data_IF_593571092703
#
_entry.id   IF_593571092703
#
_cell.length_a   1.000
_cell.length_b   1.000
_cell.length_c   1.000
_cell.angle_alpha   90.00
_cell.angle_beta   90.00
_cell.angle_gamma   90.00
#
_symmetry.space_group_name_H-M   'P 1'
#
loop_
_entity.id
_entity.type
_entity.pdbx_description
1 polymer ?
#
# COMPACT_ATOMS: atom_id res chain seq x y z
N UNK A 1 45.81 -36.69 -36.44
CA UNK A 1 45.72 -35.52 -35.87
C UNK A 1 44.32 -34.84 -35.62
N UNK A 2 43.64 -35.09 -34.25
CA UNK A 2 41.90 -34.42 -34.71
C UNK A 2 41.93 -33.43 -33.36
N UNK A 3 41.96 -32.52 -33.86
CA UNK A 3 41.19 -31.75 -32.78
C UNK A 3 40.25 -31.88 -32.19
N UNK A 4 40.70 -31.71 -30.75
CA UNK A 4 39.14 -32.03 -29.42
C UNK A 4 38.94 -30.69 -29.23
N UNK A 5 37.80 -30.47 -30.03
CA UNK A 5 36.80 -29.35 -29.62
C UNK A 5 36.41 -29.22 -28.17
N UNK A 6 36.86 -28.02 -27.88
CA UNK A 6 36.52 -27.15 -26.58
C UNK A 6 34.89 -27.46 -26.10
N UNK A 7 34.63 -28.26 -25.21
CA UNK A 7 33.32 -28.47 -24.92
C UNK A 7 32.64 -27.03 -24.28
N UNK A 8 32.17 -26.17 -24.25
CA UNK A 8 31.95 -24.75 -23.31
C UNK A 8 30.71 -24.96 -22.45
N UNK A 9 30.90 -25.48 -21.20
CA UNK A 9 29.90 -26.01 -20.55
C UNK A 9 29.54 -24.73 -19.98
N UNK A 10 27.83 -24.28 -20.87
CA UNK A 10 27.42 -23.09 -20.42
C UNK A 10 26.32 -23.72 -18.96
N UNK A 11 27.15 -23.52 -17.73
CA UNK A 11 26.07 -23.71 -16.69
C UNK A 11 25.12 -22.47 -16.96
N UNK A 12 23.91 -23.22 -16.80
CA UNK A 12 22.78 -21.84 -16.27
C UNK A 12 22.80 -21.51 -15.45
N UNK A 13 22.28 -19.99 -15.20
CA UNK A 13 21.50 -19.14 -14.04
C UNK A 13 20.40 -18.69 -14.43
N UNK A 14 19.33 -20.07 -14.14
CA UNK A 14 18.03 -19.41 -14.61
C UNK A 14 17.80 -18.81 -13.26
N UNK A 15 18.00 -17.29 -13.83
CA UNK A 15 17.91 -16.32 -12.74
C UNK A 15 16.38 -16.34 -12.57
N UNK A 16 15.55 -17.17 -11.36
CA UNK A 16 14.39 -17.31 -11.11
C UNK A 16 13.76 -15.79 -10.81
N UNK A 17 13.38 -15.19 -11.85
CA UNK A 17 12.89 -13.92 -11.56
C UNK A 17 11.53 -13.83 -10.44
N UNK A 18 12.29 -13.64 -9.12
CA UNK A 18 11.39 -13.83 -8.18
C UNK A 18 9.91 -12.65 -8.20
N UNK A 19 8.76 -13.35 -8.92
CA UNK A 19 7.64 -12.40 -9.06
C UNK A 19 7.46 -10.94 -7.98
N UNK A 20 8.03 -10.40 -7.90
CA UNK A 20 7.05 -8.87 -6.63
C UNK A 20 5.78 -8.96 -6.64
N UNK A 21 5.66 -9.81 -5.40
CA UNK A 21 3.87 -10.10 -4.95
C UNK A 21 3.25 -8.96 -4.27
N UNK A 22 2.98 -8.00 -5.00
CA UNK A 22 2.30 -6.75 -4.43
C UNK A 22 1.55 -7.84 -3.25
N UNK A 23 1.00 -7.53 -2.32
CA UNK A 23 0.38 -8.00 -1.71
C UNK A 23 -0.77 -6.92 -1.34
N UNK A 24 -2.01 -7.31 -1.47
CA UNK A 24 -3.27 -6.47 -0.90
C UNK A 24 -3.00 -6.51 0.61
N UNK A 25 -2.86 -5.37 0.94
CA UNK A 25 -3.18 -5.24 2.54
C UNK A 25 -4.79 -5.02 2.46
N UNK A 26 -5.84 -5.05 2.84
CA UNK A 26 -7.40 -4.97 3.14
C UNK A 26 -7.95 -4.49 1.55
N UNK A 27 -8.72 -4.99 1.38
CA UNK A 27 -9.84 -4.54 0.42
C UNK A 27 -10.72 -4.07 1.06
N UNK A 28 -11.06 -2.89 0.63
CA UNK A 28 -12.70 -2.10 0.95
C UNK A 28 -13.68 -2.31 0.12
N UNK A 29 -14.63 -3.10 -0.14
CA UNK A 29 -15.86 -3.00 -0.96
C UNK A 29 -16.35 -1.93 -0.37
N UNK A 30 -17.30 -0.45 -1.42
CA UNK A 30 -18.30 0.20 -1.15
C UNK A 30 -19.22 0.03 -0.27
N UNK A 31 -18.72 0.52 1.06
CA UNK A 31 -20.12 0.55 1.79
C UNK A 31 -21.21 1.67 1.94
N UNK A 32 -21.37 2.27 1.17
CA UNK A 32 -21.64 3.74 0.86
C UNK A 32 -22.23 4.11 -0.15
N UNK A 33 -23.64 3.76 -0.31
CA UNK A 33 -24.65 3.85 -1.40
C UNK A 33 -25.25 5.32 -1.85
N UNK A 34 -24.31 6.26 -1.12
CA UNK A 34 -24.61 7.80 -1.51
C UNK A 34 -23.59 8.42 -0.66
N UNK A 35 -23.66 9.61 -1.35
CA UNK A 35 -22.26 11.11 -1.09
C UNK A 35 -22.76 11.64 0.51
N UNK A 36 -23.82 11.52 1.02
CA UNK A 36 -24.29 11.41 2.26
C UNK A 36 -23.31 11.04 3.22
N UNK A 37 -22.69 9.94 3.17
CA UNK A 37 -21.93 9.16 4.36
C UNK A 37 -20.25 8.78 3.02
N UNK A 38 -19.59 9.82 3.57
CA UNK A 38 -18.66 9.60 3.02
C UNK A 38 -17.55 8.64 3.50
N UNK A 39 -16.47 8.21 2.47
CA UNK A 39 -15.39 7.18 3.75
C UNK A 39 -14.65 7.76 3.73
N UNK A 40 -13.80 9.04 2.99
CA UNK A 40 -12.76 9.78 2.82
C UNK A 40 -13.70 11.57 2.77
N UNK A 41 -13.07 12.76 3.12
CA UNK A 41 -13.12 14.12 3.02
C UNK A 41 -12.44 14.89 2.99
N UNK A 42 -11.96 15.34 1.51
CA UNK A 42 -11.07 16.58 1.77
C UNK A 42 -11.66 17.93 1.91
N UNK A 43 -11.15 18.20 2.91
CA UNK A 43 -11.75 19.93 3.00
C UNK A 43 -10.31 20.98 2.51
N UNK A 44 -11.18 21.82 1.40
CA UNK A 44 -9.99 22.53 0.96
C UNK A 44 -9.78 23.65 1.33
N UNK A 45 -11.07 24.40 2.88
CA UNK A 45 -11.03 25.29 3.32
C UNK A 45 -9.76 25.24 4.35
N UNK A 46 -10.31 24.25 4.90
CA UNK A 46 -9.69 23.56 6.12
C UNK A 46 -8.20 22.90 6.09
N UNK A 47 -7.69 22.26 4.67
CA UNK A 47 -6.87 21.92 4.07
C UNK A 47 -6.56 20.62 4.73
N UNK A 48 -7.69 20.02 5.00
CA UNK A 48 -7.49 18.48 5.76
C UNK A 48 -8.01 17.17 4.89
N UNK A 49 -7.78 15.83 4.84
CA UNK A 49 -8.02 15.21 4.41
C UNK A 49 -8.34 13.89 6.03
N UNK A 50 -9.33 13.46 5.58
CA UNK A 50 -10.27 12.50 6.94
C UNK A 50 -10.81 11.55 6.37
N UNK A 51 -10.79 10.45 6.92
CA UNK A 51 -11.76 9.01 6.35
C UNK A 51 -12.25 8.61 7.73
N UNK A 52 -13.46 7.69 7.78
CA UNK A 52 -13.67 7.22 9.10
C UNK A 52 -15.12 6.50 8.47
N UNK A 53 -15.13 5.40 8.80
CA UNK A 53 -16.14 3.86 8.54
C UNK A 53 -17.03 3.61 9.77
N UNK A 54 -17.87 3.27 10.39
CA UNK A 54 -18.67 3.03 11.39
C UNK A 54 -19.55 1.90 11.36
N UNK A 55 -20.20 1.81 10.28
CA UNK A 55 -21.68 1.48 9.32
C UNK A 55 -21.21 0.20 9.28
N UNK A 56 -21.72 -1.13 9.08
CA UNK A 56 -22.22 -2.21 8.33
C UNK A 56 -21.76 -2.20 6.76
N UNK A 57 -21.44 -3.19 6.67
CA UNK A 57 -20.94 -3.21 4.70
C UNK A 57 -19.94 -3.32 4.51
N UNK A 58 -18.63 -2.70 5.63
CA UNK A 58 -16.96 -2.64 5.42
C UNK A 58 -16.81 -3.89 5.22
N UNK A 59 -16.21 -4.53 4.30
CA UNK A 59 -15.09 -6.29 4.45
C UNK A 59 -13.95 -5.94 3.92
N UNK A 60 -13.53 -6.31 5.50
CA UNK A 60 -11.80 -6.32 5.36
C UNK A 60 -11.31 -7.64 5.05
N UNK A 61 -9.91 -7.70 4.34
CA UNK A 61 -9.98 -8.62 4.27
C UNK A 61 -8.23 -8.48 5.03
N UNK A 62 -7.92 -9.53 5.68
CA UNK A 62 -6.95 -9.35 6.34
C UNK A 62 -5.89 -9.44 5.81
N UNK A 63 -4.09 -9.02 5.70
CA UNK A 63 -3.20 -9.21 5.24
C UNK A 63 -2.16 -10.50 5.50
N UNK A 64 -1.80 -10.78 4.38
CA UNK A 64 -0.92 -11.71 3.99
C UNK A 64 -0.79 -12.83 4.08
N UNK A 65 -1.67 -14.13 4.37
CA UNK A 65 -1.83 -14.93 4.31
C UNK A 65 -2.72 -16.33 3.64
N UNK A 66 -2.49 -17.22 2.90
CA UNK A 66 -3.46 -18.29 2.19
C UNK A 66 -4.91 -18.67 3.28
N UNK A 67 -5.50 -17.70 2.72
CA UNK A 67 -6.81 -18.28 4.28
C UNK A 67 -6.54 -17.20 5.25
N UNK A 68 -6.38 -15.73 4.90
CA UNK A 68 -7.01 -14.90 6.02
C UNK A 68 -7.79 -14.48 6.01
N UNK A 69 -8.34 -14.31 7.06
CA UNK A 69 -9.49 -13.85 7.46
C UNK A 69 -10.43 -12.79 6.76
N UNK A 70 -11.43 -12.85 6.47
CA UNK A 70 -12.36 -11.84 5.92
C UNK A 70 -13.07 -11.53 7.27
N UNK A 71 -13.22 -10.35 6.95
CA UNK A 71 -13.77 -9.39 8.76
C UNK A 71 -14.92 -8.94 7.99
N UNK A 72 -16.13 -9.33 8.13
CA UNK A 72 -17.49 -8.66 8.10
C UNK A 72 -17.60 -7.57 8.73
N UNK A 73 -18.16 -5.89 8.32
CA UNK A 73 -18.56 -5.09 9.24
C UNK A 73 -17.71 -4.22 9.98
N UNK A 74 -16.35 -4.53 8.94
CA UNK A 74 -15.00 -3.79 9.84
C UNK A 74 -15.65 -2.44 10.09
N UNK A 75 -14.81 -2.03 10.91
CA UNK A 75 -14.49 -0.41 10.90
C UNK A 75 -13.26 0.49 11.13
N UNK A 76 -12.86 1.34 10.44
CA UNK A 76 -11.74 2.01 9.99
C UNK A 76 -11.88 3.73 10.16
N UNK A 77 -10.70 3.87 11.09
CA UNK A 77 -10.95 5.48 11.23
C UNK A 77 -9.03 6.45 11.11
N UNK A 78 -9.24 7.49 10.12
CA UNK A 78 -7.78 7.58 9.92
C UNK A 78 -8.13 8.73 10.57
N UNK A 79 -7.01 8.93 11.18
CA UNK A 79 -6.17 10.48 12.17
C UNK A 79 -6.59 11.64 10.35
N UNK A 80 -7.01 12.88 10.92
CA UNK A 80 -7.14 13.89 10.31
C UNK A 80 -5.49 14.19 9.70
N UNK A 81 -5.40 14.61 8.67
CA UNK A 81 -4.05 15.01 7.33
C UNK A 81 -4.00 16.44 7.34
N UNK A 82 -3.26 16.78 7.74
CA UNK A 82 -2.78 18.44 7.04
C UNK A 82 -2.52 18.13 5.81
N UNK A 83 -3.16 18.58 5.02
CA UNK A 83 -2.96 18.74 3.53
C UNK A 83 -1.83 20.24 3.03
N UNK A 84 -0.55 20.50 2.69
CA UNK A 84 0.37 21.23 2.11
C UNK A 84 0.12 21.07 0.75
N UNK A 85 -0.59 21.94 0.17
CA UNK A 85 -0.50 21.81 -1.46
C UNK A 85 0.56 22.33 -1.79
N UNK A 86 1.67 21.27 -2.61
CA UNK A 86 2.48 21.42 -3.17
C UNK A 86 2.30 22.22 -4.74
N UNK A 87 1.49 21.55 -5.77
CA UNK A 87 1.18 22.02 -6.76
C UNK A 87 -0.20 22.21 -7.23
N UNK A 88 -1.37 22.86 -7.97
CA UNK A 88 -2.47 22.60 -8.14
C UNK A 88 -2.57 21.12 -8.10
N UNK A 89 -4.31 20.61 -7.32
CA UNK A 89 -4.18 19.32 -7.24
C UNK A 89 -3.20 18.04 -6.71
N UNK A 90 -2.21 18.38 -5.77
CA UNK A 90 -1.15 17.61 -5.48
C UNK A 90 -1.18 18.75 -4.23
N UNK A 91 -1.30 17.50 -3.01
CA UNK A 91 -0.75 17.65 -1.59
C UNK A 91 -0.12 17.00 -1.37
N UNK A 92 0.87 17.59 -0.25
CA UNK A 92 1.80 16.52 0.78
C UNK A 92 1.32 16.64 2.27
N UNK A 93 1.20 15.82 3.04
CA UNK A 93 0.66 15.63 4.45
C UNK A 93 1.80 14.93 5.01
N UNK A 94 1.83 15.50 6.55
CA UNK A 94 3.21 15.12 7.30
C UNK A 94 2.35 13.41 8.33
N UNK A 95 2.85 12.89 9.26
CA UNK A 95 2.31 11.74 10.16
C UNK A 95 1.02 11.76 10.08
N UNK A 96 0.63 10.21 10.29
CA UNK A 96 -0.73 9.86 9.80
C UNK A 96 -0.50 8.18 10.48
N UNK A 97 -1.98 7.92 10.74
CA UNK A 97 -2.30 6.68 11.13
C UNK A 97 -3.99 6.00 10.42
N UNK A 98 -3.92 4.76 9.89
CA UNK A 98 -5.25 4.43 9.63
C UNK A 98 -5.13 3.30 10.69
N UNK A 99 -6.38 2.79 11.39
CA UNK A 99 -6.81 2.02 12.27
C UNK A 99 -7.95 1.07 12.00
N UNK A 100 -8.07 0.56 11.99
CA UNK A 100 -9.24 -0.82 11.26
C UNK A 100 -9.20 -1.88 12.89
N UNK A 101 -10.74 -1.61 12.82
CA UNK A 101 -11.41 -2.78 13.83
C UNK A 101 -12.45 -3.68 13.75
N UNK A 102 -13.00 -4.48 14.20
CA UNK A 102 -13.81 -5.24 13.98
C UNK A 102 -15.42 -4.46 14.01
N UNK A 103 -16.61 -4.97 14.32
CA UNK A 103 -17.98 -4.79 14.66
C UNK A 103 -17.97 -4.20 15.76
N UNK A 104 -17.43 -5.05 16.56
CA UNK A 104 -17.00 -5.16 18.16
C UNK A 104 -16.17 -3.67 19.17
N UNK A 105 -15.51 -3.19 18.15
CA UNK A 105 -14.24 -2.25 18.52
C UNK A 105 -13.17 -2.79 18.56
N UNK A 106 -12.93 -4.45 18.43
CA UNK A 106 -11.25 -4.87 18.82
C UNK A 106 -10.48 -4.24 17.58
N UNK A 107 -9.32 -3.93 18.21
CA UNK A 107 -8.18 -3.18 17.12
C UNK A 107 -7.63 -4.48 16.55
N UNK A 108 -8.12 -4.67 14.97
CA UNK A 108 -7.23 -5.49 14.02
C UNK A 108 -6.10 -5.23 13.12
N UNK A 109 -5.47 -4.10 12.75
CA UNK A 109 -4.52 -3.46 12.81
C UNK A 109 -4.64 -2.36 12.44
N UNK A 110 -3.19 -1.25 12.81
CA UNK A 110 -3.06 -0.33 12.25
C UNK A 110 -1.94 0.38 11.31
N UNK A 111 -1.47 0.74 10.23
CA UNK A 111 -0.95 1.63 9.63
C UNK A 111 -0.82 2.67 9.75
N UNK A 112 0.53 2.69 9.79
CA UNK A 112 1.47 4.30 10.68
C UNK A 112 2.18 4.49 9.28
N UNK A 113 1.92 5.96 8.89
CA UNK A 113 3.02 6.32 7.80
C UNK A 113 3.67 7.64 8.38
N UNK A 114 5.12 7.82 8.02
CA UNK A 114 5.53 9.38 8.22
C UNK A 114 5.26 10.23 7.56
N UNK A 115 4.57 10.45 6.41
CA UNK A 115 4.19 11.32 5.59
C UNK A 115 3.35 10.39 4.44
N UNK A 116 2.70 11.56 3.72
CA UNK A 116 1.88 10.72 2.47
C UNK A 116 1.99 11.87 1.18
N UNK A 117 1.70 11.61 0.11
CA UNK A 117 1.16 12.19 -0.69
C UNK A 117 -0.70 11.57 -1.34
N UNK A 118 -1.20 13.32 -1.48
CA UNK A 118 -2.76 13.15 -1.59
C UNK A 118 -2.96 14.04 -3.57
N UNK A 119 -3.59 12.83 -4.26
CA UNK A 119 -3.02 13.70 -5.34
C UNK A 119 -5.18 13.58 -5.43
N UNK A 120 -5.73 14.99 -5.80
CA UNK A 120 -7.24 15.16 -5.98
C UNK A 120 -7.20 14.90 -7.30
N UNK A 121 -8.73 14.23 -7.79
CA UNK A 121 -9.54 14.31 -8.96
C UNK A 121 -8.25 13.12 -10.29
N UNK A 122 -8.14 12.04 -9.61
CA UNK A 122 -7.10 11.24 -10.35
C UNK A 122 -8.56 10.26 -11.19
N UNK A 123 -9.72 10.00 -10.35
CA UNK A 123 -10.84 8.93 -11.02
C UNK A 123 -10.43 7.93 -10.37
N UNK A 124 -11.71 7.26 -10.77
CA UNK A 124 -11.91 5.64 -9.68
C UNK A 124 -10.30 4.45 -10.62
N UNK A 125 -9.36 4.39 -9.22
CA UNK A 125 -8.86 2.76 -9.35
C UNK A 125 -7.18 3.93 -9.49
N UNK A 126 -7.16 4.91 -9.64
CA UNK A 126 -6.32 5.61 -9.45
C UNK A 126 -5.84 5.88 -7.86
N UNK A 127 -4.12 5.55 -7.67
CA UNK A 127 -3.44 5.72 -6.50
C UNK A 127 -3.84 7.30 -6.03
N UNK A 128 -5.21 7.80 -4.92
CA UNK A 128 -5.06 8.75 -4.92
C UNK A 128 -4.58 9.42 -3.24
N UNK A 129 -4.22 8.52 -2.30
CA UNK A 129 -3.47 8.46 -1.24
C UNK A 129 -1.80 7.74 -1.14
N UNK A 130 -1.28 7.83 -1.05
CA UNK A 130 0.25 7.43 -0.99
C UNK A 130 1.14 7.74 0.12
N UNK A 131 1.00 6.29 0.73
CA UNK A 131 1.84 6.57 2.36
C UNK A 131 3.37 6.50 1.99
N UNK A 132 4.40 6.48 3.19
CA UNK A 132 5.68 6.36 2.66
C UNK A 132 6.21 6.09 4.35
N UNK A 133 7.46 4.99 4.26
CA UNK A 133 7.71 4.79 5.65
C UNK A 133 6.52 3.93 6.63
N UNK A 134 6.11 2.83 6.11
CA UNK A 134 5.31 2.41 6.90
C UNK A 134 5.32 1.23 8.20
N UNK A 135 4.84 1.43 9.16
CA UNK A 135 4.90 0.57 9.99
C UNK A 135 3.52 -0.06 10.50
N UNK A 136 3.42 -1.47 9.98
CA UNK A 136 2.31 -2.02 10.26
C UNK A 136 2.46 -2.68 11.85
N UNK A 137 0.95 -2.43 12.69
CA UNK A 137 0.59 -2.61 13.96
C UNK A 137 -0.41 -3.87 14.10
N UNK A 138 0.03 -4.75 15.42
CA UNK A 138 -1.42 -5.22 15.50
C UNK A 138 -2.04 -6.97 15.63
N UNK A 139 -2.55 -7.76 15.81
CA UNK A 139 -2.89 -8.93 15.67
C UNK A 139 -3.28 -9.10 14.57
N UNK A 140 -3.21 -8.91 13.48
CA UNK A 140 -4.08 -9.37 12.24
C UNK A 140 -2.34 -8.95 11.64
N UNK A 141 -1.86 -8.81 12.15
CA UNK A 141 0.01 -8.42 10.81
C UNK A 141 0.51 -9.53 11.18
N UNK A 142 0.92 -10.27 9.92
CA UNK A 142 2.04 -11.58 10.11
C UNK A 142 3.39 -11.23 10.88
N UNK A 143 4.33 -11.74 11.65
CA UNK A 143 5.18 -11.45 12.09
C UNK A 143 6.51 -11.26 10.90
N UNK A 144 7.04 -10.36 11.01
CA UNK A 144 8.22 -9.89 10.34
C UNK A 144 7.51 -9.02 8.99
N UNK A 145 6.18 -8.87 8.48
CA UNK A 145 5.37 -8.18 7.62
C UNK A 145 6.39 -6.60 7.91
N UNK A 146 6.73 -6.30 6.74
CA UNK A 146 7.67 -4.52 6.43
C UNK A 146 6.67 -4.29 4.99
N UNK A 147 6.58 -3.30 5.14
CA UNK A 147 6.09 -2.43 4.29
C UNK A 147 6.82 -1.04 4.12
N UNK A 148 6.84 -0.51 3.20
CA UNK A 148 7.55 1.02 2.43
C UNK A 148 6.44 1.78 2.16
N UNK A 149 5.77 1.58 1.22
CA UNK A 149 4.15 2.62 0.95
C UNK A 149 3.41 1.59 0.96
N UNK A 150 2.07 2.42 0.98
CA UNK A 150 0.49 2.39 0.70
C UNK A 150 -0.02 3.20 -0.31
N UNK A 151 -1.32 2.71 -0.97
CA UNK A 151 -1.64 3.54 -1.77
C UNK A 151 -3.02 3.00 -1.83
N UNK A 152 -4.08 3.95 -1.50
CA UNK A 152 -5.23 4.15 -1.17
C UNK A 152 -5.55 4.62 -3.00
N UNK A 153 -6.70 4.20 -3.37
CA UNK A 153 -7.44 4.47 -4.58
C UNK A 153 -8.94 4.79 -4.55
N UNK A 154 -8.81 6.72 -4.36
CA UNK A 154 -10.36 6.57 -3.93
C UNK A 154 -11.45 6.83 -4.92
N UNK A 155 -12.77 6.53 -4.70
CA UNK A 155 -13.31 6.71 -5.73
C UNK A 155 -15.14 7.10 -5.29
N UNK A 156 -15.79 7.13 -6.41
CA UNK A 156 -16.77 8.05 -6.85
C UNK A 156 -17.21 9.17 -5.88
N UNK A 157 -15.90 10.45 -6.11
CA UNK A 157 -15.76 11.43 -5.83
C UNK A 157 -17.04 12.48 -6.07
N UNK A 158 -17.62 12.98 -5.13
CA UNK A 158 -18.36 14.55 -5.38
C UNK A 158 -17.89 15.57 -4.64
N UNK A 159 -18.10 16.42 -5.53
CA UNK A 159 -17.25 18.15 -4.84
C UNK A 159 -18.62 18.99 -5.02
N UNK A 160 -18.59 19.35 -3.26
CA UNK A 160 -19.53 19.95 -2.88
C UNK A 160 -18.81 21.52 -2.47
N UNK A 161 -18.66 22.51 -3.26
CA UNK A 161 -18.39 23.80 -2.48
C UNK A 161 -16.54 23.87 -2.03
N UNK A 162 -16.30 23.89 -1.25
CA UNK A 162 -15.20 23.51 -0.42
C UNK A 162 -14.11 22.57 -0.18
N UNK A 163 -15.41 20.77 -0.48
CA UNK A 163 -15.35 19.85 0.12
C UNK A 163 -15.38 18.91 -0.94
N UNK A 164 -14.64 17.92 -1.04
CA UNK A 164 -14.81 17.05 -1.92
C UNK A 164 -14.65 15.25 -1.02
N UNK A 165 -15.74 14.59 -1.69
CA UNK A 165 -16.24 13.09 -1.02
C UNK A 165 -15.63 12.57 -1.56
N UNK A 166 -15.26 10.99 -0.97
CA UNK A 166 -15.38 9.85 -1.67
C UNK A 166 -16.26 8.57 -0.97
N UNK A 167 -16.96 8.00 -1.77
CA UNK A 167 -17.81 6.95 -1.15
C UNK A 167 -17.21 5.65 -1.01
N UNK A 168 -16.36 5.61 -1.98
CA UNK A 168 -15.45 4.18 -2.15
C UNK A 168 -13.27 4.07 -2.27
N UNK A 169 -13.16 3.52 -1.32
CA UNK A 169 -11.12 3.19 -1.21
C UNK A 169 -11.00 2.20 -1.57
N UNK A 170 -10.17 2.03 -2.19
CA UNK A 170 -9.30 0.37 -2.27
C UNK A 170 -7.94 0.60 -2.08
N UNK A 171 -7.06 0.21 -0.88
CA UNK A 171 -6.20 -0.02 -0.67
C UNK A 171 -5.31 -1.06 -1.44
N UNK A 172 -4.48 -0.96 -2.36
CA UNK A 172 -3.62 -1.87 -3.43
C UNK A 172 -1.99 -1.46 -3.03
N UNK A 173 -1.53 -2.12 -1.86
CA UNK A 173 0.35 -2.19 -2.39
C UNK A 173 0.52 -2.96 -1.34
N UNK A 174 1.81 -3.89 -2.16
CA UNK A 174 2.70 -4.36 -0.76
C UNK A 174 4.02 -4.00 -2.38
N UNK A 175 5.12 -3.58 -2.32
CA UNK A 175 6.63 -3.69 -2.65
C UNK A 175 7.36 -3.84 -1.23
N UNK A 176 7.48 -5.09 -1.07
CA UNK A 176 8.45 -5.76 0.09
C UNK A 176 9.73 -5.20 -1.03
N UNK A 177 10.91 -4.65 0.28
CA UNK A 177 12.07 -4.49 -0.71
C UNK A 177 12.17 -5.89 -1.36
N UNK A 178 12.87 -5.40 -2.78
CA UNK A 178 12.74 -6.74 -3.06
C UNK A 178 14.54 -7.40 -2.22
N UNK A 179 13.96 -8.48 -2.09
CA UNK A 179 15.25 -9.61 -1.77
C UNK A 179 16.54 -9.69 -3.02
N UNK A 180 15.67 -8.94 -4.06
CA UNK A 180 16.64 -9.25 -5.17
C UNK A 180 17.80 -8.06 -5.24
N UNK A 181 17.43 -6.87 -4.46
CA UNK A 181 18.75 -5.71 -4.13
C UNK A 181 20.06 -6.48 -3.33
N UNK A 182 19.30 -7.66 -2.37
CA UNK A 182 20.38 -8.47 -1.62
C UNK A 182 21.17 -9.58 -2.92
N UNK A 183 20.63 -9.96 -3.52
CA UNK A 183 20.52 -10.60 -4.41
C UNK A 183 21.66 -10.48 -5.50
N UNK A 184 21.13 -9.06 -6.44
CA UNK A 184 22.17 -7.87 -7.01
C UNK A 184 23.31 -8.02 -6.26
N UNK A 185 23.57 -7.22 -4.96
CA UNK A 185 24.66 -6.85 -4.18
C UNK A 185 25.52 -8.17 -4.03
N UNK A 186 24.57 -9.15 -3.77
CA UNK A 186 25.71 -10.48 -3.98
C UNK A 186 26.08 -11.21 -5.15
N UNK A 187 25.47 -10.66 -6.31
CA UNK A 187 25.60 -11.37 -7.39
C UNK A 187 27.23 -10.39 -8.16
N UNK A 188 26.71 -9.15 -8.12
CA UNK A 188 28.02 -7.97 -7.71
C UNK A 188 29.27 -8.49 -7.33
N UNK A 189 29.25 -9.06 -6.08
CA UNK A 189 29.90 -9.25 -4.86
C UNK A 189 30.49 -10.69 -5.51
N UNK A 190 29.98 -11.37 -6.29
CA UNK A 190 30.49 -12.47 -6.27
C UNK A 190 31.03 -12.43 -8.02
N UNK A 191 30.83 -11.48 -8.67
CA UNK A 191 31.16 -11.11 -10.00
C UNK A 191 32.59 -10.81 -9.72
N UNK A 192 32.89 -9.54 -8.44
CA UNK A 192 33.90 -8.84 -8.29
C UNK A 192 35.45 -10.07 -8.53
N UNK A 193 34.89 -10.88 -7.38
CA UNK A 193 35.91 -11.37 -6.62
C UNK A 193 36.58 -12.98 -7.54
N UNK A 194 35.36 -12.90 -9.00
CA UNK A 194 35.89 -13.85 -9.57
C UNK A 194 36.83 -13.19 -10.57
N UNK A 195 36.72 -11.37 -11.02
CA UNK A 195 37.92 -10.99 -11.43
C UNK A 195 39.07 -10.29 -10.60
N UNK A 196 38.93 -11.04 -9.34
CA UNK A 196 40.70 -10.86 -8.41
C UNK A 196 41.34 -12.49 -8.64
N UNK A 197 40.44 -13.58 -9.14
CA UNK A 197 41.37 -14.83 -9.60
C UNK A 197 41.76 -15.08 -10.66
N UNK A 198 41.32 -14.71 -11.77
CA UNK A 198 41.28 -14.22 -13.04
C UNK A 198 42.42 -13.07 -13.19
#
# INVERSE_FOLDING_TARGET
>A
MRKVLMTALVLGSAVAAMADNSVTFATFADPSGNAHNPVFVHDRGAKTLSGAWGNAGLTLIAPGAVGAPTVTNAKFNTTTLALTQVIPGLFATGPGSISFSDSSNNPLFTISFDSATFVEGLGAGASTLRGQNITLSGPLVPPGTTMTQFNFALANQTNVANTTTYTASFTSSAVPEPATMVALGAGLLALARRRRQA
#
